data_IF_045248234983
#
_entry.id   IF_045248234983
#
_cell.length_a   1.000
_cell.length_b   1.000
_cell.length_c   1.000
_cell.angle_alpha   90.00
_cell.angle_beta   90.00
_cell.angle_gamma   90.00
#
_symmetry.space_group_name_H-M   'P 1'
#
loop_
_entity.id
_entity.type
_entity.pdbx_description
1 polymer ?
#
# COMPACT_ATOMS: atom_id res chain seq x y z
N UNK A 1 1.43 -27.59 -21.17
CA UNK A 1 2.11 -26.37 -20.21
C UNK A 1 2.70 -25.84 -19.32
N UNK A 2 3.94 -26.74 -18.48
CA UNK A 2 4.05 -26.51 -17.02
C UNK A 2 4.91 -24.75 -16.88
N UNK A 3 4.33 -24.02 -15.90
CA UNK A 3 4.92 -22.96 -15.50
C UNK A 3 6.98 -22.85 -15.92
N UNK A 4 7.37 -22.52 -16.44
CA UNK A 4 8.66 -22.33 -16.59
C UNK A 4 9.47 -21.85 -15.77
N UNK A 5 10.74 -22.34 -15.20
CA UNK A 5 11.74 -21.97 -14.13
C UNK A 5 11.73 -20.41 -14.02
N UNK A 6 11.63 -19.21 -14.86
CA UNK A 6 11.71 -18.00 -15.28
C UNK A 6 10.68 -17.76 -15.15
N UNK A 7 9.09 -17.98 -14.50
CA UNK A 7 8.06 -18.01 -13.87
C UNK A 7 8.38 -17.97 -12.47
N UNK A 8 8.97 -18.29 -11.77
CA UNK A 8 9.27 -19.47 -10.40
C UNK A 8 10.16 -18.05 -9.80
N UNK A 9 11.15 -17.79 -11.03
CA UNK A 9 11.91 -16.74 -10.34
C UNK A 9 11.67 -15.42 -10.37
N UNK A 10 10.41 -14.77 -11.20
CA UNK A 10 9.89 -13.91 -11.40
C UNK A 10 8.84 -13.22 -9.94
N UNK A 11 8.22 -14.64 -9.68
CA UNK A 11 7.46 -14.51 -8.78
C UNK A 11 7.89 -15.06 -7.10
N UNK A 12 9.37 -15.42 -6.94
CA UNK A 12 10.00 -15.24 -6.07
C UNK A 12 10.32 -13.42 -5.72
N UNK A 13 11.13 -13.08 -6.63
CA UNK A 13 11.35 -11.76 -7.19
C UNK A 13 10.41 -10.90 -6.36
N UNK A 14 9.13 -11.12 -6.95
CA UNK A 14 8.00 -10.48 -6.13
C UNK A 14 7.53 -10.70 -5.03
N UNK A 15 7.47 -11.83 -4.69
CA UNK A 15 7.09 -12.14 -3.11
C UNK A 15 8.50 -11.30 -2.02
N UNK A 16 9.52 -11.22 -2.43
CA UNK A 16 10.78 -10.31 -2.18
C UNK A 16 10.76 -8.95 -1.87
N UNK A 17 9.98 -8.77 -2.70
CA UNK A 17 9.43 -7.10 -2.38
C UNK A 17 8.46 -6.49 -1.65
N UNK A 18 7.60 -7.68 -1.34
CA UNK A 18 6.20 -7.50 -0.87
C UNK A 18 6.63 -6.98 0.81
N UNK A 19 7.99 -7.60 1.40
CA UNK A 19 8.59 -7.11 2.96
C UNK A 19 8.67 -5.90 2.90
N UNK A 20 9.57 -5.42 1.63
CA UNK A 20 10.05 -4.07 1.47
C UNK A 20 8.70 -3.10 1.37
N UNK A 21 7.84 -3.55 0.26
CA UNK A 21 6.93 -2.61 0.24
C UNK A 21 6.08 -2.63 1.35
N UNK A 22 6.12 -3.55 2.27
CA UNK A 22 5.34 -3.71 3.45
C UNK A 22 5.55 -2.42 4.57
N UNK A 23 7.24 -2.46 4.66
CA UNK A 23 8.11 -1.66 5.19
C UNK A 23 8.05 0.12 5.00
N UNK A 24 8.12 0.17 3.40
CA UNK A 24 7.42 1.60 2.96
C UNK A 24 6.93 2.48 3.21
N UNK A 25 5.37 1.31 3.70
CA UNK A 25 4.34 1.94 3.74
C UNK A 25 3.74 1.84 5.46
N UNK A 26 4.84 0.94 6.20
CA UNK A 26 4.65 1.29 7.66
C UNK A 26 4.89 2.58 7.97
N UNK A 27 6.21 3.02 6.96
CA UNK A 27 7.29 3.87 7.32
C UNK A 27 6.43 5.64 6.72
N UNK A 28 5.46 5.31 5.77
CA UNK A 28 4.81 6.30 5.33
C UNK A 28 3.61 6.56 5.74
N UNK A 29 3.40 4.99 6.91
CA UNK A 29 2.22 5.54 8.28
C UNK A 29 2.41 6.20 9.21
N UNK A 30 3.80 6.10 9.66
CA UNK A 30 4.12 6.55 10.74
C UNK A 30 4.50 7.99 10.09
N UNK A 31 4.68 8.56 9.15
CA UNK A 31 4.84 10.43 8.79
C UNK A 31 3.37 10.69 8.57
N UNK A 32 3.48 10.15 7.98
CA UNK A 32 1.59 10.63 7.70
C UNK A 32 0.62 10.44 9.57
N UNK A 33 0.80 10.37 10.15
CA UNK A 33 0.74 10.50 11.63
C UNK A 33 1.35 11.40 12.21
N UNK A 34 2.71 11.69 12.42
CA UNK A 34 2.88 12.53 12.46
C UNK A 34 2.98 14.06 11.59
N UNK A 35 2.32 13.77 10.50
CA UNK A 35 1.83 15.47 9.87
C UNK A 35 0.67 15.92 10.10
N UNK A 36 -0.22 14.90 10.46
CA UNK A 36 -1.66 14.83 11.26
C UNK A 36 -1.54 15.51 12.57
N UNK A 37 -0.39 15.50 13.39
CA UNK A 37 -0.35 15.30 14.70
C UNK A 37 -0.86 14.64 15.15
N UNK A 38 -0.41 13.49 14.94
CA UNK A 38 -1.19 12.36 15.58
C UNK A 38 -0.08 11.53 16.29
N UNK A 39 -0.19 10.90 17.52
CA UNK A 39 0.80 10.15 17.96
C UNK A 39 1.16 9.14 17.51
N UNK A 40 2.71 9.01 16.43
CA UNK A 40 3.02 7.96 15.87
C UNK A 40 3.53 6.41 16.72
N UNK A 41 2.60 5.33 16.13
CA UNK A 41 2.61 4.21 16.20
C UNK A 41 4.15 3.73 15.72
N UNK A 42 4.59 2.84 16.80
CA UNK A 42 5.69 2.17 17.20
C UNK A 42 5.81 1.44 15.37
N UNK A 43 6.87 0.90 14.98
CA UNK A 43 7.32 0.60 13.52
C UNK A 43 6.71 -0.86 13.75
N UNK A 44 6.47 -1.86 14.45
CA UNK A 44 5.58 -3.32 14.21
C UNK A 44 4.26 -3.20 14.44
N UNK A 45 3.82 -2.17 15.08
CA UNK A 45 2.50 -1.72 14.97
C UNK A 45 2.15 -1.00 13.67
N UNK A 46 2.37 -0.06 13.35
CA UNK A 46 2.54 -0.04 12.01
C UNK A 46 2.63 -0.77 10.55
N UNK A 47 3.86 -1.80 10.80
CA UNK A 47 3.95 -3.38 10.20
C UNK A 47 2.24 -3.81 10.44
N UNK A 48 1.95 -3.88 11.51
CA UNK A 48 0.81 -4.70 11.57
C UNK A 48 -0.48 -4.21 10.98
N UNK A 49 -0.24 -2.82 10.70
CA UNK A 49 -1.88 -1.95 10.35
C UNK A 49 -1.75 -1.91 8.90
N UNK A 50 -0.67 -1.84 8.51
CA UNK A 50 -0.31 -2.04 7.19
C UNK A 50 -1.05 -3.26 6.36
N UNK A 51 -0.41 -4.33 7.08
CA UNK A 51 -0.83 -5.45 7.12
C UNK A 51 -2.66 -6.18 6.61
N UNK A 52 -2.78 -5.73 7.97
CA UNK A 52 -4.40 -5.82 8.06
C UNK A 52 -5.30 -4.76 6.74
N UNK A 53 -4.27 -3.80 6.33
CA UNK A 53 -5.21 -2.48 5.50
C UNK A 53 -4.92 -3.72 4.29
N UNK A 54 -3.97 -4.17 3.92
CA UNK A 54 -3.57 -5.26 2.69
C UNK A 54 -4.92 -6.39 2.77
N UNK A 55 -5.06 -7.11 3.99
CA UNK A 55 -5.86 -7.91 4.18
C UNK A 55 -6.95 -7.92 3.80
N UNK A 56 -7.41 -6.26 4.66
CA UNK A 56 -9.15 -5.71 4.51
C UNK A 56 -9.51 -5.48 2.81
N UNK A 57 -8.64 -5.12 2.43
CA UNK A 57 -8.74 -4.71 0.59
C UNK A 57 -8.34 -5.89 -0.23
N UNK A 58 -8.07 -7.11 0.71
CA UNK A 58 -7.90 -8.28 -0.56
C UNK A 58 -9.52 -8.29 -0.55
N UNK A 59 -9.91 -9.22 0.80
CA UNK A 59 -10.98 -9.45 0.90
C UNK A 59 -12.26 -8.84 0.62
N UNK A 60 -12.13 -7.23 0.37
CA UNK A 60 -13.22 -6.33 -0.26
C UNK A 60 -12.73 -6.70 -1.81
N UNK A 61 -11.96 -6.28 -2.13
CA UNK A 61 -11.84 -6.93 -3.88
C UNK A 61 -12.52 -8.07 -4.25
N UNK A 62 -12.23 -9.59 -3.48
CA UNK A 62 -12.83 -10.54 -3.79
C UNK A 62 -14.21 -10.57 -3.72
N UNK A 63 -14.91 -9.81 -2.80
CA UNK A 63 -16.38 -9.75 -2.88
C UNK A 63 -16.81 -8.67 -3.54
N UNK A 64 -15.53 -7.71 -4.36
CA UNK A 64 -16.53 -7.37 -5.17
C UNK A 64 -16.65 -7.82 -6.83
N UNK A 65 -15.94 -8.73 -6.76
CA UNK A 65 -15.39 -9.50 -7.74
C UNK A 65 -16.79 -10.73 -8.35
N UNK A 66 -17.00 -11.29 -6.96
CA UNK A 66 -18.27 -12.06 -7.06
C UNK A 66 -19.66 -11.57 -7.05
N UNK A 67 -19.62 -10.34 -6.37
CA UNK A 67 -20.67 -9.40 -6.94
C UNK A 67 -21.00 -8.67 -7.83
N UNK A 68 -20.18 -9.31 -8.97
CA UNK A 68 -20.05 -8.60 -10.70
C UNK A 68 -20.13 -7.00 -10.07
N UNK A 69 -19.81 -6.09 -9.08
CA UNK A 69 -19.68 -4.93 -8.78
C UNK A 69 -18.66 -4.39 -9.17
N UNK A 70 -17.55 -5.10 -9.54
CA UNK A 70 -15.91 -4.74 -9.68
C UNK A 70 -15.65 -3.25 -10.77
N UNK A 71 -16.65 -3.27 -11.59
CA UNK A 71 -16.52 -2.27 -12.74
C UNK A 71 -17.06 -0.51 -12.18
N UNK A 72 -16.23 0.16 -11.90
CA UNK A 72 -16.46 1.68 -11.50
C UNK A 72 -15.69 2.21 -10.77
N UNK A 73 -15.58 3.30 -10.70
CA UNK A 73 -15.22 4.63 -9.90
C UNK A 73 -15.08 4.58 -8.55
N UNK A 74 -16.57 4.12 -7.73
CA UNK A 74 -16.44 3.71 -6.64
C UNK A 74 -15.98 2.40 -5.87
N UNK A 75 -15.92 1.30 -6.76
CA UNK A 75 -15.44 0.05 -5.83
C UNK A 75 -13.66 0.19 -6.11
N UNK A 76 -13.04 0.78 -7.23
CA UNK A 76 -11.96 0.69 -7.58
C UNK A 76 -11.06 2.03 -6.87
N UNK A 77 -11.70 3.32 -6.24
CA UNK A 77 -11.16 3.85 -5.87
C UNK A 77 -11.40 4.20 -4.25
N UNK A 78 -12.93 4.38 -3.82
CA UNK A 78 -13.99 5.18 -2.97
C UNK A 78 -13.84 4.20 -1.94
N UNK A 79 -14.15 2.44 -1.92
CA UNK A 79 -14.43 1.61 -1.17
C UNK A 79 -13.20 1.42 -0.75
N UNK A 80 -11.78 1.27 -1.37
CA UNK A 80 -10.88 0.58 -0.50
C UNK A 80 -10.00 1.55 -0.16
N UNK A 81 -10.29 3.14 -0.47
CA UNK A 81 -9.81 4.52 0.50
C UNK A 81 -10.79 4.42 2.12
N UNK A 82 -12.43 3.83 1.91
CA UNK A 82 -12.94 3.91 3.04
C UNK A 82 -12.59 2.75 4.31
N UNK A 83 -12.41 1.64 3.67
CA UNK A 83 -11.52 0.62 4.31
C UNK A 83 -10.59 0.71 4.94
N UNK A 84 -9.67 0.74 4.37
CA UNK A 84 -8.26 1.58 4.67
C UNK A 84 -8.29 2.61 5.56
N UNK A 85 -9.68 3.64 5.75
CA UNK A 85 -9.25 4.67 6.27
C UNK A 85 -10.32 4.52 8.12
N UNK A 86 -11.12 3.46 7.68
CA UNK A 86 -11.66 2.58 9.31
C UNK A 86 -10.77 1.28 9.64
N UNK A 87 -9.67 0.66 9.12
CA UNK A 87 -8.73 -0.01 10.03
C UNK A 87 -8.23 0.89 10.55
N UNK A 88 -7.18 2.19 9.77
CA UNK A 88 -6.79 2.85 10.62
C UNK A 88 -7.22 3.87 12.13
N UNK A 89 -8.79 4.20 11.77
CA UNK A 89 -9.61 4.61 12.60
C UNK A 89 -9.23 3.76 13.94
N UNK A 90 -9.83 2.25 13.25
CA UNK A 90 -9.63 0.71 14.82
C UNK A 90 -8.44 0.74 15.38
N UNK A 91 -7.22 1.16 14.39
CA UNK A 91 -5.79 0.30 14.89
C UNK A 91 -5.29 1.69 15.57
N UNK A 92 -5.70 2.89 15.16
CA UNK A 92 -4.94 3.93 16.44
C UNK A 92 -5.80 4.95 16.66
N UNK A 93 -5.24 5.25 17.85
CA UNK A 93 -6.24 6.33 18.78
C UNK A 93 -6.22 7.37 18.22
N UNK A 94 -7.53 7.44 17.20
CA UNK A 94 -7.50 8.61 16.46
C UNK A 94 -9.17 8.83 15.97
N UNK A 95 -9.43 10.09 15.80
CA UNK A 95 -10.78 10.01 15.58
C UNK A 95 -11.23 9.93 13.99
N UNK A 96 -12.41 9.10 13.34
CA UNK A 96 -12.73 9.07 11.95
C UNK A 96 -12.15 10.24 10.92
N UNK A 97 -12.56 11.64 11.14
CA UNK A 97 -12.09 12.34 10.41
C UNK A 97 -10.32 12.49 10.44
N UNK A 98 -10.06 12.29 11.51
CA UNK A 98 -8.25 12.06 11.08
C UNK A 98 -7.84 11.23 10.41
N UNK A 99 -8.65 10.17 11.16
CA UNK A 99 -8.08 8.58 10.17
C UNK A 99 -8.38 8.87 8.49
N UNK A 100 -8.94 9.96 8.32
CA UNK A 100 -9.39 9.87 6.38
C UNK A 100 -8.38 11.47 6.08
N UNK A 101 -7.89 11.93 7.21
CA UNK A 101 -6.66 12.73 6.51
C UNK A 101 -5.70 12.03 6.36
N UNK A 102 -5.26 11.11 7.69
CA UNK A 102 -4.16 10.25 7.73
C UNK A 102 -4.44 9.55 5.92
N UNK A 103 -5.15 8.81 5.61
CA UNK A 103 -5.26 7.72 4.74
C UNK A 103 -5.13 9.22 3.36
N UNK A 104 -5.71 9.96 3.14
CA UNK A 104 -5.10 11.17 2.08
C UNK A 104 -3.39 11.51 2.14
N UNK A 105 -3.07 11.45 2.97
CA UNK A 105 -1.40 12.02 3.08
C UNK A 105 -0.71 10.41 3.05
N UNK A 106 -1.07 9.32 3.70
CA UNK A 106 -0.12 8.20 3.22
C UNK A 106 -0.40 7.50 1.75
N UNK A 107 -2.02 8.04 1.14
CA UNK A 107 -1.79 7.78 -0.32
C UNK A 107 -1.00 8.63 -0.87
N UNK A 108 -0.73 10.01 -0.71
CA UNK A 108 0.33 10.92 -1.43
C UNK A 108 1.43 10.54 -1.00
N UNK A 109 1.89 9.84 -0.16
CA UNK A 109 3.28 9.89 0.40
C UNK A 109 3.63 8.24 -0.65
N UNK A 110 2.91 7.45 -0.25
CA UNK A 110 2.47 6.60 -1.50
C UNK A 110 3.12 6.66 -2.98
N UNK A 111 2.39 7.19 -3.36
CA UNK A 111 2.31 7.94 -4.45
C UNK A 111 3.83 8.68 -4.99
N UNK A 112 3.97 9.20 -3.80
CA UNK A 112 5.72 9.65 -3.99
C UNK A 112 6.59 8.84 -3.80
N UNK A 113 6.52 7.86 -3.11
CA UNK A 113 7.78 6.86 -3.08
C UNK A 113 7.88 6.27 -4.65
N UNK A 114 6.28 5.59 -4.90
CA UNK A 114 6.31 4.71 -5.93
C UNK A 114 6.77 5.62 -7.61
N UNK A 115 6.51 6.90 -7.60
CA UNK A 115 7.61 7.97 -8.60
C UNK A 115 8.64 7.71 -8.21
N UNK A 116 9.25 8.12 -7.10
CA UNK A 116 10.55 7.96 -6.95
C UNK A 116 11.57 6.72 -7.63
N UNK A 117 10.42 5.61 -7.55
CA UNK A 117 10.90 4.05 -7.12
C UNK A 117 11.37 3.97 -8.98
N UNK A 118 10.23 4.49 -9.78
CA UNK A 118 10.07 4.61 -10.94
C UNK A 118 10.88 5.11 -11.76
N UNK A 119 10.83 6.17 -11.08
CA UNK A 119 12.01 6.90 -11.31
C UNK A 119 13.79 6.92 -11.41
N UNK A 120 13.98 6.36 -10.42
CA UNK A 120 15.28 5.13 -9.84
C UNK A 120 15.18 4.20 -10.87
N UNK A 121 14.69 3.51 -11.01
CA UNK A 121 14.40 1.80 -12.16
C UNK A 121 14.86 2.62 -13.52
N UNK A 122 14.03 3.66 -14.00
CA UNK A 122 14.56 4.55 -15.26
C UNK A 122 15.86 5.05 -15.63
N UNK A 123 16.49 5.64 -13.96
CA UNK A 123 17.92 6.31 -14.44
C UNK A 123 19.03 4.72 -14.30
N UNK A 124 18.57 3.89 -13.84
CA UNK A 124 19.63 2.76 -13.47
C UNK A 124 19.34 1.84 -14.60
N UNK A 125 18.31 1.65 -15.41
CA UNK A 125 18.42 0.91 -16.88
C UNK A 125 18.64 2.18 -17.71
N UNK A 126 18.89 2.98 -17.98
CA UNK A 126 19.32 4.14 -18.73
C UNK A 126 20.74 3.96 -18.17
N UNK A 127 21.29 3.87 -17.31
CA UNK A 127 22.98 3.87 -16.89
C UNK A 127 23.69 2.14 -17.37
N UNK A 128 22.81 1.36 -17.16
CA UNK A 128 22.86 -0.52 -17.77
C UNK A 128 22.93 0.03 -19.38
N UNK A 129 22.37 0.69 -20.13
CA UNK A 129 22.65 0.84 -21.42
C UNK A 129 23.24 1.57 -22.04
N UNK A 130 24.29 2.29 -20.91
CA UNK A 130 25.25 3.84 -21.65
C UNK A 130 26.49 2.44 -21.50
N UNK A 131 26.82 1.49 -20.69
CA UNK A 131 27.76 0.64 -20.44
C UNK A 131 28.14 -0.81 -21.40
#
# INVERSE_FOLDING_TARGET
>A
MGPTLANYDALWLLAALVPLGVACAAWALQMSCGFCSVEPPEFWHAVTTVVLIAVANCVLRLGLQMTGSAYGMGPQYLIPALATSAVIAMALPTTPFSAMTITVVQIALCVLIYFGLAWLQELIVTSFMML
#
